data_IF_160945212788
#
_entry.id   IF_160945212788
#
_cell.length_a   1.000
_cell.length_b   1.000
_cell.length_c   1.000
_cell.angle_alpha   90.00
_cell.angle_beta   90.00
_cell.angle_gamma   90.00
#
_symmetry.space_group_name_H-M   'P 1'
#
loop_
_entity.id
_entity.type
_entity.pdbx_description
1 polymer ?
#
# COMPACT_ATOMS: atom_id res chain seq x y z
N UNK A 1 -17.01 -12.22 -9.87
CA UNK A 1 -16.48 -13.26 -8.56
C UNK A 1 -15.16 -13.75 -8.70
N UNK A 2 -14.06 -13.05 -7.96
CA UNK A 2 -12.71 -12.89 -7.96
C UNK A 2 -12.88 -14.51 -7.62
N UNK A 3 -11.59 -15.71 -8.08
CA UNK A 3 -11.47 -16.78 -8.40
C UNK A 3 -10.33 -16.53 -6.72
N UNK A 4 -10.69 -17.64 -6.05
CA UNK A 4 -9.56 -17.90 -4.75
C UNK A 4 -8.40 -17.51 -4.96
N UNK A 5 -7.74 -18.08 -6.34
CA UNK A 5 -6.58 -18.07 -6.42
C UNK A 5 -5.70 -16.73 -6.84
N UNK A 6 -6.91 -16.25 -7.59
CA UNK A 6 -6.99 -14.75 -7.53
C UNK A 6 -6.53 -13.78 -6.46
N UNK A 7 -7.07 -13.99 -5.93
CA UNK A 7 -7.57 -13.40 -4.13
C UNK A 7 -6.21 -13.47 -3.55
N UNK A 8 -5.72 -14.84 -3.21
CA UNK A 8 -4.59 -14.71 -2.85
C UNK A 8 -3.08 -14.69 -3.55
N UNK A 9 -3.24 -14.18 -4.49
CA UNK A 9 -2.13 -13.79 -5.73
C UNK A 9 -1.84 -12.52 -5.44
N UNK A 10 -3.39 -11.51 -5.33
CA UNK A 10 -3.07 -9.92 -5.24
C UNK A 10 -3.69 -9.62 -3.70
N UNK A 11 -2.93 -9.94 -2.67
CA UNK A 11 -3.94 -10.36 -1.05
C UNK A 11 -3.39 -8.74 -1.08
N UNK A 12 -2.04 -9.28 -0.75
CA UNK A 12 -1.54 -7.56 -0.29
C UNK A 12 -1.59 -6.32 -1.18
N UNK A 13 -1.48 -6.21 -2.55
CA UNK A 13 -2.05 -5.55 -3.13
C UNK A 13 -3.36 -4.81 -2.65
N UNK A 14 -4.07 -6.03 -2.25
CA UNK A 14 -5.85 -5.52 -2.45
C UNK A 14 -5.91 -4.44 -0.75
N UNK A 15 -5.10 -5.34 0.46
CA UNK A 15 -5.02 -4.48 1.33
C UNK A 15 -4.72 -3.13 1.23
N UNK A 16 -3.31 -2.75 0.94
CA UNK A 16 -2.65 -1.77 0.97
C UNK A 16 -3.26 -0.68 0.05
N UNK A 17 -4.56 -1.04 -1.45
CA UNK A 17 -5.69 -0.28 -2.14
C UNK A 17 -6.17 0.21 -1.23
N UNK A 18 -6.77 -1.06 -0.34
CA UNK A 18 -7.93 -0.70 1.10
C UNK A 18 -7.44 0.50 2.41
N UNK A 19 -5.86 0.32 2.54
CA UNK A 19 -5.52 1.35 3.09
C UNK A 19 -5.04 2.83 2.41
N UNK A 20 -4.52 2.81 1.17
CA UNK A 20 -4.75 4.00 0.94
C UNK A 20 -6.20 4.80 0.95
N UNK A 21 -7.13 3.82 0.17
CA UNK A 21 -8.45 4.31 -0.47
C UNK A 21 -9.28 4.90 1.09
N UNK A 22 -9.00 4.52 2.33
CA UNK A 22 -9.63 4.53 3.52
C UNK A 22 -8.65 6.11 3.98
N UNK A 23 -7.37 6.25 3.78
CA UNK A 23 -6.29 7.62 4.29
C UNK A 23 -6.87 8.13 3.19
N UNK A 24 -6.98 8.46 1.92
CA UNK A 24 -7.46 8.89 0.41
C UNK A 24 -8.95 9.97 1.17
N UNK A 25 -9.63 9.12 2.00
CA UNK A 25 -11.10 10.01 2.49
C UNK A 25 -10.52 10.85 3.64
N UNK A 26 -9.47 10.53 4.60
CA UNK A 26 -9.31 10.88 5.16
C UNK A 26 -8.34 12.39 5.05
N UNK A 27 -7.34 12.67 4.22
CA UNK A 27 -6.82 13.61 3.19
C UNK A 27 -7.82 14.23 2.60
N UNK A 28 -8.45 13.89 2.03
CA UNK A 28 -9.83 14.74 0.82
C UNK A 28 -10.55 15.46 1.50
N UNK A 29 -11.14 15.58 3.23
CA UNK A 29 -11.56 16.14 3.74
C UNK A 29 -10.84 16.75 4.69
N UNK A 30 -9.83 17.06 4.93
CA UNK A 30 -9.38 17.81 6.26
C UNK A 30 -8.03 18.86 5.57
N UNK A 31 -7.29 18.21 4.39
CA UNK A 31 -6.59 19.22 4.30
C UNK A 31 -5.47 19.46 2.65
N UNK A 32 -5.90 20.65 2.10
CA UNK A 32 -4.89 20.63 1.25
C UNK A 32 -4.67 20.88 -0.32
N UNK A 33 -3.88 21.66 -1.18
CA UNK A 33 -4.01 21.81 -2.15
C UNK A 33 -3.30 20.99 -2.92
N UNK A 34 -2.99 19.95 -2.66
CA UNK A 34 -2.12 18.83 -2.66
C UNK A 34 -2.92 17.33 -3.13
N UNK A 35 -3.94 17.29 -3.58
CA UNK A 35 -4.71 16.14 -4.09
C UNK A 35 -3.26 15.36 -5.06
N UNK A 36 -3.12 15.35 -5.83
CA UNK A 36 -2.52 15.60 -7.01
C UNK A 36 -0.88 14.68 -6.68
N UNK A 37 -0.32 15.19 -5.27
CA UNK A 37 0.97 14.83 -4.89
C UNK A 37 -0.18 13.43 -4.06
N UNK A 38 -0.76 13.27 -3.64
CA UNK A 38 -1.27 11.89 -2.95
C UNK A 38 -1.63 11.31 -3.68
N UNK A 39 -2.22 11.42 -4.74
CA UNK A 39 -2.38 10.29 -6.09
C UNK A 39 -0.87 9.78 -6.64
N UNK A 40 0.10 10.75 -6.33
CA UNK A 40 0.97 10.40 -7.15
C UNK A 40 1.68 9.37 -6.37
N UNK A 41 1.76 9.52 -4.95
CA UNK A 41 2.30 8.73 -4.07
C UNK A 41 1.45 7.33 -4.10
N UNK A 42 0.60 7.58 -4.18
CA UNK A 42 -0.61 6.29 -4.17
C UNK A 42 -0.87 5.29 -5.34
N UNK A 43 -0.16 6.17 -6.37
CA UNK A 43 0.00 5.27 -7.46
C UNK A 43 1.41 4.63 -7.26
N UNK A 44 2.44 5.00 -6.92
CA UNK A 44 3.78 4.79 -6.89
C UNK A 44 3.84 3.41 -5.65
N UNK A 45 2.79 3.82 -5.08
CA UNK A 45 2.96 2.43 -3.37
C UNK A 45 2.05 1.29 -4.53
N UNK A 46 1.05 1.35 -4.95
CA UNK A 46 0.15 0.10 -5.86
C UNK A 46 0.90 -0.57 -6.70
N UNK A 47 1.96 0.63 -7.63
CA UNK A 47 2.76 -0.32 -8.61
C UNK A 47 4.04 -0.75 -7.91
N UNK A 48 4.54 -0.54 -6.96
CA UNK A 48 5.42 -1.28 -6.43
C UNK A 48 5.39 -2.42 -5.64
N UNK A 49 3.95 -2.34 -4.98
CA UNK A 49 3.22 -3.33 -4.53
C UNK A 49 2.73 -4.50 -5.20
N UNK A 50 2.16 -4.33 -6.51
CA UNK A 50 1.43 -4.99 -7.63
C UNK A 50 3.14 -5.74 -8.01
N UNK A 51 4.38 -4.83 -8.10
CA UNK A 51 5.46 -5.37 -8.88
C UNK A 51 6.02 -6.37 -8.04
N UNK A 52 6.26 -6.14 -6.82
CA UNK A 52 6.43 -7.21 -5.24
C UNK A 52 5.52 -8.06 -5.61
N UNK A 53 4.61 -8.09 -5.66
CA UNK A 53 3.76 -9.45 -5.25
C UNK A 53 3.69 -9.98 -6.81
N UNK A 54 3.50 -9.86 -7.56
CA UNK A 54 4.00 -10.89 -9.11
C UNK A 54 5.31 -11.46 -8.77
N UNK A 55 6.59 -10.62 -8.50
CA UNK A 55 7.61 -11.37 -8.61
C UNK A 55 7.43 -12.33 -7.60
N UNK A 56 7.05 -11.95 -6.36
CA UNK A 56 7.10 -12.86 -5.14
C UNK A 56 6.25 -14.49 -4.83
N UNK A 57 4.95 -13.96 -6.06
CA UNK A 57 4.14 -15.33 -6.78
C UNK A 57 4.74 -16.51 -7.22
N UNK A 58 5.73 -15.69 -8.01
CA UNK A 58 6.38 -16.36 -8.65
C UNK A 58 6.99 -17.93 -8.20
N UNK A 59 7.97 -17.53 -6.83
CA UNK A 59 8.60 -17.83 -6.36
C UNK A 59 8.78 -18.21 -4.84
N UNK A 60 7.56 -17.95 -4.38
CA UNK A 60 7.09 -18.13 -2.85
C UNK A 60 5.44 -18.52 -2.55
N UNK A 61 5.09 -19.28 -1.58
CA UNK A 61 4.27 -19.52 -1.17
C UNK A 61 3.38 -18.42 -0.21
N UNK A 62 2.29 -18.35 -0.27
CA UNK A 62 1.55 -17.36 0.61
C UNK A 62 2.21 -16.43 1.86
N UNK A 63 2.36 -17.83 2.81
CA UNK A 63 2.84 -17.73 4.18
C UNK A 63 4.49 -17.42 3.69
N UNK A 64 5.14 -17.63 3.07
CA UNK A 64 6.63 -17.15 2.97
C UNK A 64 6.65 -15.59 2.72
N UNK A 65 5.53 -15.56 1.10
CA UNK A 65 5.56 -14.30 0.89
C UNK A 65 4.91 -13.14 2.06
N UNK A 66 3.97 -13.69 3.19
CA UNK A 66 3.74 -13.28 4.12
C UNK A 66 4.43 -12.78 5.03
N UNK A 67 5.63 -13.39 5.87
CA UNK A 67 6.86 -12.98 6.29
C UNK A 67 7.68 -11.73 6.01
N UNK A 68 7.83 -12.33 4.46
CA UNK A 68 8.96 -11.50 3.73
C UNK A 68 7.99 -10.10 3.53
N UNK A 69 6.86 -9.82 3.41
CA UNK A 69 6.38 -8.60 2.88
C UNK A 69 5.84 -7.92 4.17
N UNK A 70 5.44 -8.29 5.63
CA UNK A 70 5.75 -8.13 6.76
C UNK A 70 7.15 -7.40 7.17
N UNK A 71 8.13 -7.65 7.00
CA UNK A 71 9.39 -7.31 7.22
C UNK A 71 9.67 -5.62 6.25
N UNK A 72 9.21 -5.57 4.86
CA UNK A 72 9.02 -4.62 4.03
C UNK A 72 7.50 -3.50 4.53
N UNK A 73 6.70 -4.23 5.48
CA UNK A 73 5.63 -3.34 5.24
C UNK A 73 5.97 -2.55 6.59
N UNK A 74 6.95 -2.97 7.75
CA UNK A 74 7.63 -1.99 8.85
C UNK A 74 7.88 -0.86 8.19
N UNK A 75 9.10 -0.57 7.60
CA UNK A 75 9.66 0.67 6.78
C UNK A 75 8.52 1.63 6.24
N UNK A 76 7.80 1.08 5.48
CA UNK A 76 6.74 1.42 4.54
C UNK A 76 5.64 2.59 5.48
N UNK A 77 5.25 1.96 6.76
CA UNK A 77 4.42 2.62 7.73
C UNK A 77 5.20 3.62 8.11
N UNK A 78 6.66 2.91 8.70
CA UNK A 78 7.41 4.13 9.28
C UNK A 78 7.66 5.69 8.52
N UNK A 79 7.67 5.14 7.22
CA UNK A 79 7.83 6.67 6.22
C UNK A 79 6.39 7.34 6.86
N UNK A 80 5.29 6.79 6.32
CA UNK A 80 4.07 7.07 5.89
C UNK A 80 4.17 7.79 7.42
N UNK A 81 3.52 7.02 8.39
CA UNK A 81 3.76 7.80 9.68
C UNK A 81 4.45 9.41 9.55
N UNK A 82 5.81 8.86 9.52
CA UNK A 82 6.51 10.38 8.96
C UNK A 82 6.17 11.28 8.42
N UNK A 83 5.66 11.13 7.24
CA UNK A 83 5.09 12.16 6.15
C UNK A 83 4.06 13.01 6.82
N UNK A 84 3.11 11.81 7.58
CA UNK A 84 1.62 11.92 8.00
C UNK A 84 1.86 13.30 9.23
N UNK A 85 2.97 13.02 10.39
CA UNK A 85 3.37 14.02 11.24
C UNK A 85 3.57 15.24 10.59
N UNK A 86 4.40 15.44 9.40
CA UNK A 86 5.42 16.52 8.94
C UNK A 86 3.77 16.72 8.41
N UNK A 87 2.99 16.52 7.10
CA UNK A 87 1.92 17.49 7.40
C UNK A 87 0.73 18.43 8.16
N UNK A 88 0.70 16.94 9.32
CA UNK A 88 -0.15 17.33 10.36
C UNK A 88 0.26 18.98 11.14
N UNK A 89 1.98 18.69 11.38
CA UNK A 89 2.69 19.35 12.34
C UNK A 89 3.41 20.83 11.58
N UNK A 90 3.21 21.03 10.31
CA UNK A 90 3.80 21.42 9.37
C UNK A 90 2.54 22.68 8.70
#
# INVERSE_FOLDING_TARGET
MLDKKTINDYYFTLIFLTILTIFSISVTSFYSKNIILYIIMSFVILLSTLSTEIALNKKYGLQEKAKKMMVSIIPINLVIFSVFLFFIFS
#
